data_IF_956758907934
#
_entry.id   IF_956758907934
#
_cell.length_a   1.000
_cell.length_b   1.000
_cell.length_c   1.000
_cell.angle_alpha   90.00
_cell.angle_beta   90.00
_cell.angle_gamma   90.00
#
_symmetry.space_group_name_H-M   'P 1'
#
loop_
_entity.id
_entity.type
_entity.pdbx_description
1 polymer ?
#
# COMPACT_ATOMS: atom_id res chain seq x y z
N UNK A 1 -8.82 41.98 1.64
CA UNK A 1 -9.14 41.55 2.86
C UNK A 1 -9.22 43.21 3.51
N UNK A 2 -8.28 44.16 2.44
CA UNK A 2 -7.93 45.67 2.51
C UNK A 2 -8.80 46.46 2.01
N UNK A 3 -9.37 45.99 1.06
CA UNK A 3 -10.05 46.92 -0.52
C UNK A 3 -11.63 47.01 0.04
N UNK A 4 -12.38 46.06 0.79
CA UNK A 4 -13.46 46.05 1.20
C UNK A 4 -14.36 46.83 1.95
N UNK A 5 -13.11 47.31 2.73
CA UNK A 5 -13.48 48.41 3.72
C UNK A 5 -13.82 49.81 3.64
N UNK A 6 -13.12 50.20 2.48
CA UNK A 6 -13.61 51.29 1.68
C UNK A 6 -14.46 51.91 1.26
N UNK A 7 -15.39 51.12 0.76
CA UNK A 7 -16.26 51.18 0.09
C UNK A 7 -17.78 51.29 0.88
N UNK A 8 -17.98 50.78 2.37
CA UNK A 8 -18.67 50.75 3.30
C UNK A 8 -18.65 51.97 4.07
N UNK A 9 -17.45 53.35 3.86
CA UNK A 9 -17.74 53.84 4.71
C UNK A 9 -18.04 55.54 3.78
N UNK A 10 -19.26 54.65 2.78
CA UNK A 10 -20.02 56.34 1.99
C UNK A 10 -21.46 56.14 2.26
N UNK A 11 -21.75 55.18 2.92
CA UNK A 11 -23.70 55.37 3.39
C UNK A 11 -23.68 56.53 4.22
N UNK A 12 -24.17 57.48 4.00
CA UNK A 12 -24.84 58.76 4.80
C UNK A 12 -25.74 57.94 6.14
N UNK A 13 -25.76 58.08 7.04
CA UNK A 13 -26.07 57.61 7.61
C UNK A 13 -27.61 58.04 8.15
N UNK A 14 -28.01 59.15 7.60
CA UNK A 14 -29.59 60.30 7.38
C UNK A 14 -30.35 59.53 6.29
N UNK A 15 -30.23 58.46 5.64
CA UNK A 15 -30.80 57.42 5.39
C UNK A 15 -32.16 56.12 6.35
N UNK A 16 -31.66 56.71 7.73
CA UNK A 16 -32.52 56.01 8.55
C UNK A 16 -33.44 56.88 9.57
N UNK A 17 -33.94 57.35 8.72
CA UNK A 17 -35.34 58.04 9.05
C UNK A 17 -36.91 57.47 9.19
N UNK A 18 -37.12 56.90 10.05
CA UNK A 18 -38.45 56.57 9.85
C UNK A 18 -39.36 57.43 9.66
N UNK A 19 -39.74 58.37 8.57
CA UNK A 19 -40.77 58.68 8.25
C UNK A 19 -41.86 58.85 9.30
N UNK A 20 -42.18 59.77 9.87
CA UNK A 20 -43.20 59.40 10.92
C UNK A 20 -44.79 59.69 9.94
N UNK A 21 -45.27 59.48 10.60
CA UNK A 21 -47.36 59.08 10.34
C UNK A 21 -47.41 60.16 9.58
N UNK A 22 -48.18 60.16 8.19
CA UNK A 22 -48.24 61.08 7.80
C UNK A 22 -49.69 61.29 8.34
N UNK A 23 -50.12 62.25 9.03
CA UNK A 23 -51.53 62.92 9.48
C UNK A 23 -52.31 63.29 8.11
N UNK A 24 -52.89 62.48 8.24
CA UNK A 24 -54.23 62.53 7.45
C UNK A 24 -54.66 64.28 7.06
N UNK A 25 -54.72 65.06 6.23
CA UNK A 25 -55.11 66.11 5.91
C UNK A 25 -55.97 66.41 6.86
N UNK A 26 -55.67 67.44 7.65
CA UNK A 26 -56.81 68.53 8.48
C UNK A 26 -57.94 69.17 7.34
N UNK A 27 -59.11 68.47 7.50
CA UNK A 27 -59.88 69.22 6.66
C UNK A 27 -59.47 70.70 7.26
N UNK A 28 -59.78 71.13 8.61
CA UNK A 28 -59.45 72.20 9.49
C UNK A 28 -58.64 73.49 8.76
N UNK A 29 -57.39 72.90 8.23
CA UNK A 29 -55.96 73.33 7.17
C UNK A 29 -56.90 74.27 5.84
N UNK A 30 -57.33 73.17 5.57
CA UNK A 30 -57.69 73.74 4.07
C UNK A 30 -59.16 74.53 4.27
N UNK A 31 -59.89 74.28 5.19
CA UNK A 31 -60.46 75.15 5.84
C UNK A 31 -60.53 76.62 5.59
N UNK A 32 -58.80 76.46 6.61
CA UNK A 32 -58.16 78.22 6.92
C UNK A 32 -57.74 78.71 5.81
N UNK A 33 -57.27 77.99 5.27
CA UNK A 33 -56.30 78.42 3.50
C UNK A 33 -57.57 78.87 2.51
N UNK A 34 -59.01 78.06 2.49
CA UNK A 34 -60.64 79.03 1.63
C UNK A 34 -60.40 80.59 2.67
N UNK A 35 -60.65 80.47 3.86
CA UNK A 35 -60.71 81.58 4.55
C UNK A 35 -59.98 82.80 4.10
N UNK A 36 -58.63 82.58 4.02
CA UNK A 36 -57.66 83.46 3.54
C UNK A 36 -57.58 84.29 2.55
N UNK A 37 -57.83 83.17 1.46
CA UNK A 37 -58.19 83.61 -0.24
C UNK A 37 -59.25 84.77 -0.03
N UNK A 38 -60.75 84.21 0.18
CA UNK A 38 -61.64 84.84 0.66
C UNK A 38 -61.57 86.13 1.35
N UNK A 39 -60.94 86.20 2.41
CA UNK A 39 -60.71 87.66 3.22
C UNK A 39 -59.22 88.42 2.27
N UNK A 40 -58.94 88.26 0.90
CA UNK A 40 -57.78 89.04 0.65
C UNK A 40 -58.80 89.62 -0.87
N UNK A 41 -59.42 90.27 -1.02
CA UNK A 41 -60.34 90.93 -1.84
C UNK A 41 -59.63 92.60 -1.82
N UNK A 42 -58.86 92.96 -2.84
CA UNK A 42 -58.50 94.58 -2.77
C UNK A 42 -59.80 95.12 -2.94
N UNK A 43 -59.56 96.40 -2.39
CA UNK A 43 -60.62 97.51 -2.40
C UNK A 43 -60.30 98.04 -3.81
N UNK A 44 -60.97 99.18 -4.05
CA UNK A 44 -61.30 99.79 -5.10
C UNK A 44 -59.95 99.60 -6.71
N UNK A 45 -61.09 98.68 -7.51
CA UNK A 45 -60.67 98.49 -9.07
C UNK A 45 -61.77 98.27 -9.80
N UNK A 46 -62.08 99.13 -10.81
CA UNK A 46 -63.16 99.02 -11.68
C UNK A 46 -63.35 97.90 -12.31
N UNK A 47 -64.82 97.41 -12.40
CA UNK A 47 -64.62 95.42 -12.88
C UNK A 47 -63.89 94.83 -13.73
N UNK A 48 -63.45 96.01 -14.86
CA UNK A 48 -62.08 95.55 -15.66
C UNK A 48 -60.82 95.15 -15.24
N UNK A 49 -60.67 95.88 -14.07
CA UNK A 49 -58.68 96.40 -13.14
C UNK A 49 -59.17 94.32 -12.68
N UNK A 50 -60.59 93.94 -11.83
CA UNK A 50 -60.36 93.04 -11.00
C UNK A 50 -60.56 91.58 -11.97
N UNK A 51 -61.11 91.91 -13.25
CA UNK A 51 -61.20 90.69 -14.49
C UNK A 51 -59.70 90.49 -14.95
N UNK A 52 -59.06 91.76 -15.08
CA UNK A 52 -57.77 91.54 -15.57
C UNK A 52 -56.67 90.64 -14.38
N UNK A 53 -56.97 90.92 -13.40
CA UNK A 53 -56.31 90.45 -11.89
C UNK A 53 -56.54 89.31 -11.91
N UNK A 54 -58.06 88.21 -12.35
CA UNK A 54 -58.63 86.99 -12.43
C UNK A 54 -57.62 86.31 -13.66
N UNK A 55 -57.31 87.32 -14.93
CA UNK A 55 -57.09 86.34 -16.10
C UNK A 55 -55.82 86.22 -15.56
N UNK A 56 -54.64 86.82 -15.14
CA UNK A 56 -53.36 86.62 -14.94
C UNK A 56 -53.21 86.11 -13.10
N UNK A 57 -54.29 85.51 -12.51
CA UNK A 57 -54.36 84.96 -11.77
C UNK A 57 -54.51 83.41 -12.27
N UNK A 58 -55.64 83.18 -12.86
CA UNK A 58 -55.82 82.16 -14.36
C UNK A 58 -54.68 81.35 -14.95
N UNK A 59 -53.96 82.34 -15.91
CA UNK A 59 -52.46 81.81 -16.26
C UNK A 59 -51.36 81.09 -15.24
N UNK A 60 -51.55 82.26 -14.21
CA UNK A 60 -50.61 81.39 -12.96
C UNK A 60 -51.14 80.13 -12.34
N UNK A 61 -52.56 79.76 -12.25
CA UNK A 61 -53.09 78.33 -11.97
C UNK A 61 -52.66 77.47 -12.82
N UNK A 62 -53.01 77.88 -14.03
CA UNK A 62 -52.83 77.55 -15.46
C UNK A 62 -51.12 76.80 -15.39
N UNK A 63 -50.08 77.86 -15.78
CA UNK A 63 -48.60 77.37 -15.18
C UNK A 63 -47.85 76.55 -14.47
N UNK A 64 -48.63 76.91 -12.91
CA UNK A 64 -48.34 76.18 -11.54
C UNK A 64 -48.92 74.68 -11.74
N UNK A 65 -49.99 74.21 -12.40
CA UNK A 65 -50.45 73.21 -12.67
C UNK A 65 -49.68 72.22 -13.38
N UNK A 66 -49.32 73.04 -14.58
CA UNK A 66 -48.34 72.48 -15.63
C UNK A 66 -47.08 71.85 -14.87
N UNK A 67 -46.42 72.55 -14.24
CA UNK A 67 -44.91 72.33 -13.31
C UNK A 67 -45.34 71.24 -12.40
N UNK A 68 -46.47 71.37 -11.32
CA UNK A 68 -46.92 70.54 -10.52
C UNK A 68 -46.84 68.83 -11.51
N UNK A 69 -48.06 68.80 -12.94
CA UNK A 69 -47.77 67.94 -13.53
C UNK A 69 -46.11 67.03 -13.71
N UNK A 70 -45.56 67.71 -14.47
CA UNK A 70 -44.21 67.79 -14.62
C UNK A 70 -43.17 66.85 -13.67
N UNK A 71 -43.61 67.67 -12.54
CA UNK A 71 -42.83 67.23 -10.76
C UNK A 71 -42.99 66.01 -10.61
N UNK A 72 -44.50 65.76 -10.99
CA UNK A 72 -45.16 64.56 -10.25
C UNK A 72 -44.36 63.41 -11.50
N UNK A 73 -44.62 63.46 -12.91
CA UNK A 73 -43.99 62.63 -13.67
C UNK A 73 -42.43 62.81 -13.11
N UNK A 74 -41.97 63.38 -13.44
CA UNK A 74 -40.69 63.45 -13.08
C UNK A 74 -40.01 62.57 -11.55
N UNK A 75 -40.98 62.78 -10.12
CA UNK A 75 -40.91 61.58 -8.96
C UNK A 75 -41.46 60.56 -9.81
N UNK A 76 -42.13 60.11 -10.39
CA UNK A 76 -42.40 59.01 -10.73
C UNK A 76 -41.68 57.78 -11.40
N UNK A 77 -41.06 58.73 -12.60
CA UNK A 77 -40.07 58.33 -12.95
C UNK A 77 -38.55 58.03 -12.21
N UNK A 78 -37.96 58.84 -11.34
CA UNK A 78 -37.17 58.50 -10.03
C UNK A 78 -37.22 57.21 -9.36
N UNK A 79 -38.66 57.03 -9.36
CA UNK A 79 -39.60 55.64 -8.31
C UNK A 79 -39.10 54.47 -8.80
N UNK A 80 -39.86 54.77 -10.78
CA UNK A 80 -39.52 53.57 -11.31
C UNK A 80 -38.08 52.83 -11.42
N UNK A 81 -36.95 54.31 -11.62
CA UNK A 81 -35.63 54.02 -11.58
C UNK A 81 -35.67 53.29 -10.20
N UNK A 82 -35.16 53.98 -9.25
CA UNK A 82 -35.08 53.13 -7.72
C UNK A 82 -35.40 51.34 -7.70
N UNK A 83 -36.51 51.55 -7.97
CA UNK A 83 -37.53 50.13 -7.88
C UNK A 83 -36.48 49.20 -9.24
N UNK A 84 -36.18 49.39 -10.35
CA UNK A 84 -35.10 48.90 -11.13
C UNK A 84 -33.69 48.82 -10.48
N UNK A 85 -33.50 49.61 -9.85
CA UNK A 85 -31.68 49.62 -9.49
C UNK A 85 -32.10 48.69 -8.31
N UNK A 86 -33.28 48.56 -7.16
CA UNK A 86 -32.81 47.72 -6.08
C UNK A 86 -33.17 46.15 -6.78
N UNK A 87 -33.98 46.15 -7.65
CA UNK A 87 -34.10 44.69 -8.21
C UNK A 87 -32.69 44.17 -8.45
N UNK A 88 -31.50 45.23 -9.45
CA UNK A 88 -30.44 44.84 -9.95
C UNK A 88 -29.15 44.26 -8.70
N UNK A 89 -29.16 45.36 -7.83
CA UNK A 89 -28.64 45.43 -6.66
C UNK A 89 -28.73 43.55 -5.91
N UNK A 90 -30.43 43.14 -6.08
CA UNK A 90 -30.86 42.10 -5.31
C UNK A 90 -29.68 41.24 -5.82
N UNK A 91 -30.52 41.17 -7.01
CA UNK A 91 -29.84 39.89 -8.46
C UNK A 91 -28.30 39.86 -8.23
N UNK A 92 -27.34 41.48 -8.31
CA UNK A 92 -25.92 41.21 -7.73
C UNK A 92 -25.49 40.12 -6.54
N UNK A 93 -26.27 40.66 -5.73
CA UNK A 93 -26.11 40.15 -4.13
C UNK A 93 -26.09 38.05 -4.28
N UNK A 94 -27.37 38.05 -5.04
CA UNK A 94 -27.29 36.81 -4.80
C UNK A 94 -26.21 35.50 -6.15
N UNK A 95 -26.14 36.84 -7.29
CA UNK A 95 -25.20 36.24 -8.11
C UNK A 95 -23.93 35.75 -7.32
N UNK A 96 -23.42 37.16 -6.09
CA UNK A 96 -22.12 37.11 -5.26
C UNK A 96 -22.27 36.02 -4.44
N UNK A 97 -22.93 35.75 -4.13
CA UNK A 97 -23.57 34.72 -2.72
C UNK A 97 -23.16 33.02 -3.70
N UNK A 98 -23.42 33.03 -4.69
CA UNK A 98 -23.74 31.57 -5.25
C UNK A 98 -22.15 31.87 -5.95
N UNK A 99 -21.43 32.58 -6.27
CA UNK A 99 -19.72 32.84 -6.45
C UNK A 99 -19.10 32.04 -5.51
N UNK A 100 -19.20 32.17 -3.85
CA UNK A 100 -18.71 32.28 -2.89
C UNK A 100 -19.10 30.91 -2.72
N UNK A 101 -20.09 30.19 -2.78
CA UNK A 101 -20.39 28.60 -2.80
C UNK A 101 -19.83 28.03 -4.01
N UNK A 102 -19.84 28.48 -4.84
CA UNK A 102 -18.77 27.78 -6.15
C UNK A 102 -17.17 27.48 -5.40
N UNK A 103 -16.78 28.65 -5.30
CA UNK A 103 -15.51 28.84 -4.76
C UNK A 103 -15.30 28.05 -3.75
N UNK A 104 -16.12 27.71 -2.81
CA UNK A 104 -16.07 26.58 -1.16
C UNK A 104 -16.01 25.16 -2.09
N UNK A 105 -16.96 24.62 -3.32
CA UNK A 105 -16.93 23.66 -3.44
C UNK A 105 -16.09 23.15 -4.07
N UNK A 106 -15.48 24.19 -4.95
CA UNK A 106 -14.26 23.78 -6.05
C UNK A 106 -12.82 23.63 -5.02
N UNK A 107 -13.03 24.54 -3.80
CA UNK A 107 -11.51 23.70 -2.76
C UNK A 107 -11.68 22.52 -2.26
N UNK A 108 -13.28 21.89 -1.91
CA UNK A 108 -13.53 20.71 -1.74
C UNK A 108 -13.68 19.60 -2.59
N UNK A 109 -13.42 19.58 -3.60
CA UNK A 109 -13.50 18.84 -4.60
C UNK A 109 -11.50 18.79 -5.23
N UNK A 110 -10.72 19.71 -4.66
CA UNK A 110 -9.36 20.31 -4.70
C UNK A 110 -8.93 19.14 -3.75
N UNK A 111 -9.31 19.47 -2.77
CA UNK A 111 -9.12 18.43 -1.49
C UNK A 111 -9.27 17.01 -1.52
N UNK A 112 -10.29 16.55 -1.54
CA UNK A 112 -10.91 15.64 -2.02
C UNK A 112 -9.40 14.73 -3.79
N UNK A 113 -8.99 15.60 -4.78
CA UNK A 113 -8.82 15.04 -5.23
C UNK A 113 -7.25 14.73 -5.18
N UNK A 114 -6.62 15.53 -4.18
CA UNK A 114 -5.51 15.48 -3.72
C UNK A 114 -5.38 14.45 -2.69
N UNK A 115 -6.29 13.97 -1.67
CA UNK A 115 -6.44 12.84 -1.30
C UNK A 115 -6.54 11.77 -1.99
N UNK A 116 -7.45 11.76 -2.90
CA UNK A 116 -7.38 10.22 -4.24
C UNK A 116 -6.09 10.32 -4.61
N UNK A 117 -5.30 11.19 -4.93
CA UNK A 117 -3.89 11.22 -5.36
C UNK A 117 -2.79 10.53 -4.09
N UNK A 118 -2.82 10.83 -3.33
CA UNK A 118 -2.40 9.87 -2.18
C UNK A 118 -2.75 8.98 -2.00
N UNK A 119 -3.85 8.65 -1.87
CA UNK A 119 -4.34 7.26 -2.02
C UNK A 119 -3.49 6.24 -3.43
N UNK A 120 -3.40 6.89 -4.33
CA UNK A 120 -3.28 6.25 -5.45
C UNK A 120 -1.37 6.28 -5.14
N UNK A 121 -0.70 6.96 -4.70
CA UNK A 121 0.41 6.68 -4.37
C UNK A 121 1.07 6.06 -3.72
N UNK A 122 0.22 5.70 -2.46
CA UNK A 122 0.63 4.62 -1.31
C UNK A 122 0.00 3.45 -2.06
N UNK A 123 -1.09 3.49 -2.89
CA UNK A 123 -1.34 2.06 -3.60
C UNK A 123 -0.34 1.09 -4.54
N UNK A 124 0.41 2.22 -5.42
CA UNK A 124 1.03 1.85 -6.07
C UNK A 124 2.80 1.63 -5.68
N UNK A 125 3.36 2.09 -4.60
CA UNK A 125 4.19 1.66 -3.55
C UNK A 125 3.87 0.24 -2.98
N UNK A 126 2.91 0.04 -2.41
CA UNK A 126 2.47 -1.05 -2.21
C UNK A 126 2.26 -2.29 -2.86
N UNK A 127 1.91 -2.15 -4.00
CA UNK A 127 1.81 -2.92 -5.46
C UNK A 127 3.35 -3.38 -5.53
N UNK A 128 4.32 -2.19 -5.77
CA UNK A 128 5.58 -2.20 -6.30
C UNK A 128 6.63 -2.92 -5.16
N UNK A 129 6.33 -3.06 -4.14
CA UNK A 129 6.80 -3.70 -2.78
C UNK A 129 6.83 -5.06 -3.09
N UNK A 130 5.29 -5.58 -3.28
CA UNK A 130 5.22 -6.99 -3.16
C UNK A 130 5.28 -7.84 -4.80
N UNK A 131 5.39 -7.21 -5.64
CA UNK A 131 6.25 -7.55 -6.76
C UNK A 131 7.25 -7.75 -6.64
N UNK A 132 8.42 -6.66 -5.58
CA UNK A 132 9.71 -6.88 -5.74
C UNK A 132 9.77 -8.37 -4.74
N UNK A 133 8.88 -8.63 -4.01
CA UNK A 133 8.78 -9.85 -2.65
C UNK A 133 8.85 -11.00 -3.67
N UNK A 134 7.85 -10.85 -4.95
CA UNK A 134 6.94 -11.77 -5.85
C UNK A 134 8.46 -12.35 -6.64
N UNK A 135 9.26 -11.30 -6.55
CA UNK A 135 10.65 -11.54 -7.72
C UNK A 135 11.96 -12.08 -6.92
N UNK A 136 11.96 -12.07 -5.44
CA UNK A 136 12.94 -12.24 -4.54
C UNK A 136 12.51 -13.74 -4.28
N UNK A 137 10.92 -13.85 -4.09
CA UNK A 137 10.56 -15.52 -3.91
C UNK A 137 10.72 -16.31 -5.19
N UNK A 138 10.46 -16.07 -6.41
CA UNK A 138 10.44 -16.99 -7.56
C UNK A 138 12.02 -16.60 -7.85
N UNK A 139 13.31 -15.94 -7.81
CA UNK A 139 14.83 -16.07 -7.86
C UNK A 139 15.11 -17.12 -6.57
N UNK A 140 14.68 -17.49 -5.54
CA UNK A 140 14.60 -18.51 -4.74
C UNK A 140 14.23 -19.65 -4.75
N UNK A 141 12.90 -19.89 -5.59
CA UNK A 141 12.79 -20.98 -5.90
C UNK A 141 13.57 -21.67 -7.29
N UNK A 142 13.60 -20.33 -8.13
CA UNK A 142 14.46 -20.97 -9.49
C UNK A 142 15.66 -21.97 -9.07
N UNK A 143 16.65 -21.06 -7.81
CA UNK A 143 17.80 -21.64 -7.40
C UNK A 143 17.15 -22.65 -6.63
N UNK A 144 16.50 -23.13 -5.65
CA UNK A 144 16.39 -23.99 -5.27
C UNK A 144 15.79 -25.23 -5.70
N UNK A 145 15.17 -24.80 -7.09
CA UNK A 145 15.01 -26.13 -8.14
C UNK A 145 16.20 -26.66 -8.99
N UNK A 146 17.48 -25.93 -9.37
CA UNK A 146 18.63 -26.42 -9.46
C UNK A 146 19.06 -27.63 -8.15
N UNK A 147 18.78 -27.33 -7.33
CA UNK A 147 19.47 -28.08 -6.09
C UNK A 147 18.59 -29.34 -6.00
N UNK A 148 17.11 -29.32 -6.18
CA UNK A 148 16.59 -30.12 -5.96
C UNK A 148 16.34 -31.17 -7.24
N UNK A 149 17.09 -30.73 -8.58
CA UNK A 149 17.12 -31.39 -9.87
C UNK A 149 18.36 -32.40 -9.63
N UNK A 150 19.53 -31.43 -9.04
CA UNK A 150 20.54 -31.98 -8.62
C UNK A 150 20.56 -33.55 -7.84
N UNK A 151 19.68 -32.64 -6.88
CA UNK A 151 19.17 -34.20 -5.92
C UNK A 151 18.95 -35.33 -6.28
N UNK A 152 17.45 -35.04 -7.19
CA UNK A 152 16.53 -36.17 -7.93
C UNK A 152 17.25 -37.04 -8.90
N UNK A 153 18.97 -36.42 -9.19
CA UNK A 153 19.47 -37.08 -10.33
C UNK A 153 20.06 -38.41 -9.62
N UNK A 154 20.44 -38.45 -8.33
CA UNK A 154 21.20 -39.60 -7.32
C UNK A 154 20.03 -39.94 -5.80
N UNK A 155 19.30 -39.37 -5.73
CA UNK A 155 18.23 -39.62 -4.90
C UNK A 155 16.84 -39.73 -5.54
N UNK A 156 15.91 -40.25 -5.22
CA UNK A 156 14.44 -40.36 -5.03
C UNK A 156 13.78 -39.83 -3.83
N UNK A 157 13.58 -38.79 -3.40
CA UNK A 157 12.74 -38.12 -2.50
C UNK A 157 10.90 -37.80 -2.37
N UNK A 158 10.45 -38.96 -2.03
CA UNK A 158 8.98 -38.76 -1.66
C UNK A 158 8.25 -37.89 -0.55
N UNK A 159 7.45 -37.37 -0.60
CA UNK A 159 6.43 -36.58 0.46
C UNK A 159 5.99 -37.79 0.84
N UNK A 160 5.86 -37.94 2.10
CA UNK A 160 4.80 -39.14 2.64
C UNK A 160 3.69 -38.22 3.26
N UNK A 161 3.78 -37.02 3.99
CA UNK A 161 2.74 -36.46 4.84
C UNK A 161 3.36 -35.06 4.78
N UNK A 162 2.75 -34.10 4.83
CA UNK A 162 2.74 -32.91 5.06
C UNK A 162 1.33 -32.20 5.44
N UNK A 163 1.57 -31.23 6.78
CA UNK A 163 0.63 -30.49 7.90
C UNK A 163 0.94 -29.04 7.77
N UNK A 164 0.27 -28.50 8.80
CA UNK A 164 0.87 -27.31 9.41
C UNK A 164 1.86 -27.25 10.76
N UNK A 165 2.22 -28.47 10.70
CA UNK A 165 3.40 -28.31 12.05
C UNK A 165 3.95 -29.83 11.86
N UNK A 166 4.05 -30.87 10.58
CA UNK A 166 4.28 -32.14 10.41
C UNK A 166 4.88 -31.74 8.71
N UNK A 167 6.21 -32.59 8.57
CA UNK A 167 6.54 -33.12 7.02
C UNK A 167 6.92 -34.54 7.69
N UNK A 168 7.24 -35.20 7.00
CA UNK A 168 7.38 -36.78 6.56
C UNK A 168 7.86 -36.81 5.03
N UNK A 169 9.11 -36.96 4.97
CA UNK A 169 10.28 -37.73 3.74
C UNK A 169 10.66 -38.72 3.80
N UNK A 170 10.70 -39.02 2.79
CA UNK A 170 11.57 -40.62 2.38
C UNK A 170 12.61 -40.28 1.44
N UNK A 171 13.79 -40.80 1.63
CA UNK A 171 15.06 -40.65 1.22
C UNK A 171 15.59 -41.93 0.34
N UNK A 172 15.09 -42.01 -0.65
CA UNK A 172 15.95 -43.18 -1.42
C UNK A 172 17.18 -42.93 -2.38
N UNK A 173 18.27 -43.75 -2.14
CA UNK A 173 19.30 -43.79 -2.95
C UNK A 173 19.09 -44.50 -4.56
N UNK A 174 18.86 -43.57 -5.42
CA UNK A 174 19.04 -44.20 -7.08
C UNK A 174 20.59 -45.15 -7.19
N UNK A 175 20.28 -46.05 -7.09
CA UNK A 175 21.61 -46.81 -7.59
C UNK A 175 21.94 -46.82 -8.99
N UNK A 176 23.22 -46.49 -9.49
CA UNK A 176 24.00 -46.32 -10.70
C UNK A 176 24.09 -47.75 -11.14
N UNK A 177 23.25 -47.56 -12.42
CA UNK A 177 22.97 -49.05 -13.16
C UNK A 177 23.61 -50.50 -12.63
N UNK A 178 24.16 -50.92 -11.47
CA UNK A 178 24.42 -52.43 -10.87
C UNK A 178 24.14 -52.70 -9.76
N UNK A 179 23.64 -52.17 -8.98
CA UNK A 179 22.39 -52.85 -7.91
C UNK A 179 21.10 -52.07 -7.89
N UNK A 180 20.31 -53.34 -7.51
CA UNK A 180 18.52 -53.41 -7.94
C UNK A 180 18.06 -52.66 -7.20
N UNK A 181 17.75 -51.43 -7.32
CA UNK A 181 17.03 -50.53 -5.74
C UNK A 181 15.99 -51.07 -5.36
N UNK A 182 15.97 -52.34 -4.94
CA UNK A 182 15.33 -52.32 -4.04
C UNK A 182 16.15 -53.12 -2.48
N UNK A 183 17.45 -53.03 -3.16
CA UNK A 183 18.23 -53.74 -1.53
C UNK A 183 18.78 -52.56 -0.34
N UNK A 184 18.36 -51.66 -0.62
CA UNK A 184 18.73 -50.69 0.32
C UNK A 184 17.29 -50.35 0.82
N UNK A 185 17.05 -50.09 2.59
CA UNK A 185 15.76 -49.19 3.11
C UNK A 185 16.22 -48.04 2.86
N UNK A 186 14.92 -47.24 2.68
CA UNK A 186 14.37 -46.14 2.34
C UNK A 186 14.89 -45.33 3.98
N UNK A 187 15.39 -43.68 4.30
CA UNK A 187 16.10 -42.95 4.75
C UNK A 187 14.09 -41.97 5.24
N UNK A 188 13.65 -42.51 6.40
CA UNK A 188 12.56 -41.84 6.50
C UNK A 188 12.33 -40.73 7.84
N UNK A 189 12.69 -39.67 7.23
CA UNK A 189 12.16 -38.70 8.02
C UNK A 189 11.25 -37.74 8.49
N UNK A 190 11.04 -37.33 9.43
CA UNK A 190 9.59 -36.65 10.09
C UNK A 190 10.49 -35.22 10.97
N UNK A 191 9.71 -34.49 10.23
CA UNK A 191 10.27 -32.81 10.87
C UNK A 191 9.30 -32.85 11.66
N UNK A 192 9.00 -31.96 12.81
CA UNK A 192 7.90 -31.49 13.54
C UNK A 192 8.27 -30.00 13.38
N UNK A 193 7.47 -29.22 13.74
CA UNK A 193 7.61 -27.86 14.29
C UNK A 193 6.42 -27.06 14.54
N UNK A 194 6.89 -26.10 15.83
CA UNK A 194 6.00 -24.97 16.57
C UNK A 194 5.94 -23.71 16.46
N UNK A 195 4.94 -22.81 16.91
CA UNK A 195 5.28 -21.51 17.09
C UNK A 195 6.10 -20.65 17.46
N UNK A 196 6.40 -21.60 18.41
CA UNK A 196 7.66 -20.81 19.61
C UNK A 196 8.81 -21.27 18.91
N UNK A 197 8.80 -21.08 17.53
CA UNK A 197 10.29 -21.80 16.66
C UNK A 197 11.61 -22.75 16.87
N UNK A 198 10.28 -23.77 17.69
CA UNK A 198 10.93 -24.88 18.24
C UNK A 198 10.87 -26.28 17.24
N UNK A 199 11.52 -26.80 16.62
CA UNK A 199 11.51 -27.98 15.76
C UNK A 199 12.27 -29.44 16.50
N UNK A 200 11.31 -30.23 15.97
CA UNK A 200 11.89 -31.82 16.66
C UNK A 200 12.49 -32.67 14.82
N UNK A 201 13.39 -32.91 14.65
CA UNK A 201 13.47 -33.89 13.56
C UNK A 201 14.01 -35.62 13.98
N UNK A 202 13.07 -36.58 13.58
CA UNK A 202 12.84 -37.49 13.99
C UNK A 202 13.32 -39.01 13.05
N UNK A 203 14.17 -39.43 12.99
CA UNK A 203 14.28 -40.42 11.99
C UNK A 203 13.72 -41.84 12.36
N UNK A 204 12.49 -42.12 11.12
CA UNK A 204 12.20 -43.10 11.55
C UNK A 204 12.99 -44.74 10.71
N UNK A 205 13.16 -45.64 11.49
CA UNK A 205 13.89 -46.38 11.50
C UNK A 205 14.13 -47.87 10.25
N UNK A 206 15.22 -48.10 9.87
CA UNK A 206 15.38 -48.50 8.29
C UNK A 206 16.97 -48.80 8.08
N UNK A 207 17.28 -49.00 8.94
CA UNK A 207 18.42 -50.13 9.27
C UNK A 207 19.05 -50.49 10.26
N UNK A 208 19.14 -51.63 11.03
CA UNK A 208 19.85 -52.48 12.05
C UNK A 208 20.24 -51.22 13.35
N UNK A 209 19.01 -50.74 14.27
CA UNK A 209 19.14 -51.21 15.56
C UNK A 209 20.45 -49.85 16.01
N UNK A 210 20.76 -48.59 15.64
CA UNK A 210 20.72 -47.24 15.81
C UNK A 210 19.70 -46.90 16.42
N UNK A 211 19.48 -46.41 17.20
CA UNK A 211 18.34 -45.40 17.90
C UNK A 211 17.63 -44.61 17.41
N UNK A 212 16.35 -44.62 17.68
CA UNK A 212 15.61 -43.28 17.29
C UNK A 212 16.10 -41.82 17.35
N UNK A 213 17.30 -41.09 17.12
CA UNK A 213 17.71 -40.32 17.09
C UNK A 213 16.85 -39.06 17.05
N UNK A 214 16.30 -38.88 18.07
CA UNK A 214 15.18 -37.32 17.63
C UNK A 214 16.18 -36.16 17.94
N UNK A 215 16.29 -35.36 17.36
CA UNK A 215 17.33 -34.24 17.60
C UNK A 215 16.02 -32.81 17.81
N UNK A 216 16.38 -31.91 18.52
CA UNK A 216 15.52 -31.02 18.71
C UNK A 216 16.16 -29.91 19.04
N UNK A 217 15.61 -28.73 18.22
CA UNK A 217 16.41 -27.34 18.29
C UNK A 217 15.31 -26.35 18.13
N UNK A 218 16.20 -25.05 17.43
CA UNK A 218 15.86 -24.33 16.73
C UNK A 218 15.68 -24.35 15.02
N UNK A 219 14.44 -23.85 14.79
CA UNK A 219 13.99 -23.85 13.53
C UNK A 219 15.32 -23.17 12.32
N UNK A 220 16.20 -22.71 12.76
CA UNK A 220 17.37 -21.98 12.08
C UNK A 220 18.13 -23.27 11.91
N UNK A 221 17.88 -23.74 12.82
CA UNK A 221 19.04 -25.04 12.95
C UNK A 221 18.54 -26.45 12.44
N UNK A 222 17.25 -26.04 11.73
CA UNK A 222 16.83 -27.60 10.98
C UNK A 222 17.82 -28.06 9.56
N UNK A 223 18.68 -27.40 8.85
CA UNK A 223 19.18 -27.84 8.27
C UNK A 223 20.95 -28.57 8.45
N UNK A 224 21.02 -28.02 9.68
CA UNK A 224 22.31 -28.50 10.19
C UNK A 224 21.61 -30.42 10.71
N UNK A 225 20.58 -30.05 11.38
CA UNK A 225 20.21 -31.67 12.13
C UNK A 225 19.43 -32.03 10.99
N UNK A 226 19.12 -31.75 9.61
CA UNK A 226 18.88 -32.70 8.50
C UNK A 226 20.70 -32.96 8.18
N UNK A 227 21.51 -32.36 8.04
CA UNK A 227 22.46 -32.81 7.31
C UNK A 227 23.12 -33.69 8.48
N UNK A 228 22.95 -33.74 9.62
CA UNK A 228 23.48 -34.74 10.57
C UNK A 228 22.61 -36.02 10.39
N UNK A 229 21.38 -35.89 10.35
CA UNK A 229 20.53 -37.21 10.32
C UNK A 229 20.78 -37.89 8.83
N UNK A 230 21.36 -37.29 7.60
CA UNK A 230 21.12 -38.07 6.35
C UNK A 230 23.02 -38.12 5.94
N UNK A 231 24.01 -38.08 7.28
CA UNK A 231 24.96 -39.12 7.56
C UNK A 231 25.21 -40.30 7.00
N UNK A 232 24.18 -41.08 6.79
CA UNK A 232 24.33 -42.78 7.33
C UNK A 232 25.56 -43.52 7.04
N UNK A 233 26.13 -43.92 8.39
CA UNK A 233 26.53 -45.12 8.45
C UNK A 233 27.91 -44.94 8.62
N UNK A 234 28.57 -43.99 7.78
CA UNK A 234 30.17 -43.33 7.95
C UNK A 234 30.70 -42.36 7.98
N UNK A 235 31.33 -42.26 9.03
CA UNK A 235 32.53 -41.00 9.68
C UNK A 235 33.66 -40.54 8.38
N UNK A 236 32.56 -39.57 7.63
CA UNK A 236 33.61 -39.07 6.49
C UNK A 236 33.71 -37.79 6.28
N UNK A 237 34.96 -37.38 6.40
CA UNK A 237 34.98 -35.75 6.04
C UNK A 237 35.81 -35.88 4.90
N UNK A 238 35.47 -34.74 4.08
CA UNK A 238 35.80 -34.57 2.78
C UNK A 238 36.73 -33.00 3.04
N UNK A 239 38.43 -33.28 2.19
CA UNK A 239 38.81 -32.27 2.18
C UNK A 239 39.29 -32.34 0.56
N UNK A 240 38.27 -31.17 0.02
CA UNK A 240 37.99 -30.54 -1.25
C UNK A 240 39.75 -30.19 -2.19
N UNK A 241 39.94 -29.16 -1.80
CA UNK A 241 41.36 -29.26 -2.20
C UNK A 241 42.37 -30.12 -1.90
N UNK A 242 41.93 -31.19 -1.70
CA UNK A 242 43.30 -32.16 -1.53
C UNK A 242 42.88 -33.11 -2.11
N UNK A 243 41.63 -32.78 -2.90
CA UNK A 243 40.65 -34.23 -3.36
C UNK A 243 40.89 -35.74 -2.55
N UNK A 244 40.91 -35.09 -1.15
CA UNK A 244 40.97 -36.51 -0.29
C UNK A 244 39.21 -36.45 0.66
N UNK A 245 39.04 -38.01 0.67
CA UNK A 245 37.77 -38.28 1.76
C UNK A 245 38.63 -39.20 2.62
N UNK A 246 38.40 -38.84 3.92
CA UNK A 246 39.30 -39.62 5.14
C UNK A 246 37.96 -40.15 6.01
N UNK A 247 37.52 -41.52 5.72
CA UNK A 247 36.53 -42.12 6.22
C UNK A 247 36.94 -42.72 7.77
N UNK A 248 36.49 -42.83 8.77
CA UNK A 248 36.66 -43.43 10.02
C UNK A 248 36.11 -44.53 10.41
N UNK A 249 36.63 -45.86 9.97
CA UNK A 249 35.86 -46.95 10.58
C UNK A 249 35.80 -47.32 11.99
N UNK A 250 37.05 -46.91 12.72
CA UNK A 250 36.82 -46.63 14.25
C UNK A 250 37.71 -45.76 14.07
N UNK A 251 37.73 -45.30 16.27
CA UNK A 251 38.65 -44.98 16.83
C UNK A 251 40.24 -44.93 16.58
N UNK A 252 40.69 -46.03 16.05
CA UNK A 252 41.69 -46.28 15.84
C UNK A 252 42.23 -46.70 14.04
N UNK A 253 41.38 -47.00 13.24
CA UNK A 253 41.09 -46.88 12.39
C UNK A 253 40.88 -46.00 11.38
N UNK A 254 41.59 -45.50 10.14
CA UNK A 254 41.56 -44.07 9.27
C UNK A 254 41.71 -44.82 8.07
N UNK A 255 40.43 -44.98 7.35
CA UNK A 255 40.91 -44.87 5.93
C UNK A 255 41.18 -43.73 4.21
N UNK A 256 41.60 -43.59 4.25
CA UNK A 256 42.11 -42.43 2.81
C UNK A 256 41.87 -42.51 1.58
N UNK A 257 40.59 -42.19 0.99
CA UNK A 257 40.14 -42.29 -0.06
C UNK A 257 40.45 -40.98 -1.29
N UNK A 258 40.91 -41.11 -2.27
CA UNK A 258 41.35 -40.43 -3.57
C UNK A 258 40.01 -39.73 -4.36
N UNK A 259 40.01 -38.99 -4.28
CA UNK A 259 38.63 -38.73 -5.41
C UNK A 259 38.94 -38.26 -6.86
N UNK A 260 38.70 -38.55 -8.19
CA UNK A 260 39.09 -38.01 -9.17
C UNK A 260 38.38 -36.77 -9.68
N UNK A 261 39.04 -35.94 -10.38
CA UNK A 261 38.01 -34.64 -10.33
C UNK A 261 36.78 -35.13 -11.53
N UNK A 262 35.45 -34.55 -11.07
CA UNK A 262 33.76 -34.27 -11.02
C UNK A 262 33.86 -35.64 -10.53
N UNK A 263 33.61 -35.96 -9.55
CA UNK A 263 33.33 -36.73 -8.16
C UNK A 263 32.06 -35.72 -7.59
N UNK A 264 30.95 -36.56 -7.44
CA UNK A 264 30.42 -37.64 -7.16
C UNK A 264 30.59 -37.91 -8.75
N UNK A 265 29.88 -37.21 -10.27
CA UNK A 265 29.02 -37.34 -10.97
C UNK A 265 30.04 -38.24 -12.41
N UNK A 266 30.93 -38.26 -11.97
CA UNK A 266 31.56 -38.87 -13.41
C UNK A 266 33.11 -38.96 -13.11
N UNK A 267 33.57 -39.12 -11.44
CA UNK A 267 34.94 -39.04 -10.96
C UNK A 267 35.48 -40.81 -10.09
N UNK A 268 35.64 -41.03 -10.31
CA UNK A 268 36.20 -42.39 -9.61
C UNK A 268 37.17 -42.08 -8.08
N UNK A 269 36.99 -43.42 -7.14
CA UNK A 269 37.47 -43.33 -5.96
C UNK A 269 38.37 -44.37 -5.63
N UNK A 270 39.61 -43.75 -5.09
CA UNK A 270 40.42 -44.88 -5.20
C UNK A 270 41.11 -44.93 -3.31
N UNK A 271 41.20 -46.09 -2.56
CA UNK A 271 42.34 -46.61 -1.68
C UNK A 271 43.45 -46.07 -1.46
N UNK A 272 44.17 -44.71 -0.75
CA UNK A 272 45.28 -44.49 -1.02
C UNK A 272 46.24 -45.45 0.07
N UNK A 273 45.39 -45.23 1.33
CA UNK A 273 45.75 -45.55 2.63
C UNK A 273 45.26 -45.89 4.03
N UNK A 274 45.38 -47.09 4.63
CA UNK A 274 44.89 -47.34 5.65
C UNK A 274 45.99 -47.19 6.69
N UNK A 275 45.24 -46.20 8.00
CA UNK A 275 46.14 -46.00 8.91
C UNK A 275 45.42 -47.12 10.27
N UNK A 276 45.78 -47.77 10.95
CA UNK A 276 45.63 -48.03 12.44
C UNK A 276 46.82 -47.61 13.44
N UNK A 277 46.13 -47.25 14.50
CA UNK A 277 46.87 -46.09 15.64
C UNK A 277 47.96 -45.47 15.26
N UNK A 278 47.22 -44.70 13.92
CA UNK A 278 47.96 -43.67 13.34
C UNK A 278 49.24 -44.11 12.38
N UNK A 279 48.97 -45.33 11.98
CA UNK A 279 50.27 -45.70 11.58
C UNK A 279 50.07 -46.83 10.37
N UNK A 280 50.85 -46.78 9.03
CA UNK A 280 49.76 -47.05 7.46
C UNK A 280 49.92 -48.80 8.08
N UNK A 281 49.15 -49.43 7.45
CA UNK A 281 48.50 -50.97 7.40
C UNK A 281 48.69 -51.32 6.24
N UNK A 282 49.35 -52.64 5.54
CA UNK A 282 49.52 -53.13 4.34
C UNK A 282 48.18 -53.50 3.43
N UNK A 283 47.94 -52.50 2.62
CA UNK A 283 46.61 -52.68 1.94
C UNK A 283 47.19 -53.71 1.34
N UNK A 284 48.06 -54.42 0.85
CA UNK A 284 48.32 -55.09 -0.67
C UNK A 284 47.21 -56.61 -0.45
N UNK A 285 46.98 -57.38 0.78
CA UNK A 285 45.82 -58.10 0.75
C UNK A 285 44.31 -57.83 0.35
N UNK A 286 43.77 -56.37 0.85
CA UNK A 286 42.71 -55.47 0.26
C UNK A 286 42.64 -55.43 -1.14
N UNK A 287 42.35 -56.94 -1.55
CA UNK A 287 41.25 -56.93 -3.35
C UNK A 287 40.08 -56.84 -3.32
N UNK A 288 39.59 -55.79 -4.04
CA UNK A 288 37.96 -55.54 -4.06
C UNK A 288 38.03 -56.63 -5.34
N UNK A 289 36.11 -56.93 -5.81
CA UNK A 289 36.07 -58.08 -6.84
C UNK A 289 36.19 -57.10 -7.56
N UNK A 290 36.46 -55.99 -7.93
CA UNK A 290 36.57 -55.35 -8.81
C UNK A 290 37.14 -54.44 -9.08
N UNK A 291 37.89 -53.40 -10.10
CA UNK A 291 38.98 -52.31 -10.42
C UNK A 291 38.71 -51.21 -10.18
N UNK A 292 37.14 -50.99 -10.54
CA UNK A 292 36.68 -49.59 -10.48
C UNK A 292 35.42 -49.57 -9.63
N UNK A 293 35.87 -49.67 -8.38
CA UNK A 293 34.51 -49.35 -7.06
C UNK A 293 34.45 -47.67 -6.93
N UNK A 294 33.31 -47.68 -7.01
CA UNK A 294 32.39 -46.22 -6.86
C UNK A 294 32.81 -46.12 -5.03
N UNK A 295 32.40 -44.74 -5.03
CA UNK A 295 33.06 -44.66 -2.95
C UNK A 295 32.31 -45.26 -2.10
N UNK A 296 30.69 -45.38 -2.84
CA UNK A 296 29.71 -45.91 -1.93
C UNK A 296 30.08 -47.84 -2.31
N UNK A 297 30.79 -48.39 -2.63
CA UNK A 297 31.31 -49.89 -2.41
C UNK A 297 32.68 -50.00 -2.08
N UNK A 298 33.61 -49.03 -1.99
CA UNK A 298 34.64 -48.70 -1.06
C UNK A 298 34.16 -49.08 0.14
N UNK A 299 33.49 -47.90 0.73
CA UNK A 299 32.96 -48.14 2.19
C UNK A 299 32.45 -49.30 3.01
N UNK A 300 31.43 -49.68 1.25
CA UNK A 300 30.94 -51.21 2.04
C UNK A 300 31.62 -52.39 2.17
N UNK A 301 32.76 -52.36 1.15
CA UNK A 301 33.64 -53.20 1.04
C UNK A 301 34.69 -53.02 2.16
N UNK A 302 35.17 -51.84 2.75
CA UNK A 302 36.30 -51.34 3.62
C UNK A 302 35.39 -51.62 5.32
N UNK A 303 34.15 -51.58 5.47
CA UNK A 303 33.22 -51.87 6.73
C UNK A 303 33.15 -53.39 6.93
N UNK A 304 32.83 -54.11 5.11
CA UNK A 304 32.69 -55.45 5.43
C UNK A 304 34.32 -56.14 5.58
N UNK A 305 35.08 -55.74 5.33
CA UNK A 305 36.84 -56.35 5.10
C UNK A 305 37.04 -56.74 6.67
N UNK A 306 37.61 -58.04 6.93
CA UNK A 306 37.89 -58.36 8.48
C UNK A 306 39.23 -57.94 8.66
N UNK A 307 39.80 -58.10 7.15
CA UNK A 307 41.54 -57.33 7.33
C UNK A 307 41.96 -55.81 8.17
N UNK A 308 40.78 -55.29 8.61
CA UNK A 308 40.99 -53.55 8.47
C UNK A 308 39.65 -53.08 10.13
#
# INVERSE_FOLDING_TARGET
MAEVRTVLQRCDPSLLDPCGDSEQPDCAEAARMVLYLTSSCPEEGGARSRWKALQENRSGVEETETLLRSQHDRVQQIHNRRHTLTQLVQRLHSKKQQCEQLEESLLKAQNALQSCDRHLTQLRAESEAALGQLIAWQQLRDELQVYVSAAQDVMQINLLSFSQSELCVEFRPRPSSYLSANELEPLKLTVTWSLDDRSTLQVNEGTAGLVEDCMSGRRSELSAALLEACRPGFAIDSLPAQRLLVYLKSAVLVCHLEVEEGYPSGGRARLLSVHRDGQPLDTSGLKPHKSDLSLTDWLVFLCSSPLI
#
